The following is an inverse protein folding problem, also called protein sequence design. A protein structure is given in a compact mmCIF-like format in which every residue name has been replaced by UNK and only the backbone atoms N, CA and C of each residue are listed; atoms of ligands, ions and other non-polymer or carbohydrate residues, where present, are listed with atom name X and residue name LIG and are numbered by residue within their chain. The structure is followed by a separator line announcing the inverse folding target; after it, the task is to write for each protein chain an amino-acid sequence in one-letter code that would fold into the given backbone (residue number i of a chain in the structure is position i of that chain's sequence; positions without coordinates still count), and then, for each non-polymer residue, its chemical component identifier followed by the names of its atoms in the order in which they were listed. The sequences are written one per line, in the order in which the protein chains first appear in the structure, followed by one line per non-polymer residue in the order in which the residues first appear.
data_IF_301812482921
#
_entry.id   IF_301812482921
#
_cell.length_a   1.000
_cell.length_b   1.000
_cell.length_c   1.000
_cell.angle_alpha   90.00
_cell.angle_beta   90.00
_cell.angle_gamma   90.00
#
_symmetry.space_group_name_H-M   'P 1'
#
loop_
_entity.id
_entity.type
_entity.pdbx_description
1 polymer ?
#
# COMPACT_ATOMS: atom_id res chain seq x y z
N UNK A 1 1.25 -12.03 -21.55
CA UNK A 1 2.23 -11.94 -23.00
C UNK A 1 1.50 -10.53 -23.05
N UNK A 2 2.49 -9.37 -22.67
CA UNK A 2 2.67 -7.94 -23.40
C UNK A 2 1.41 -7.44 -23.96
N UNK A 3 0.48 -6.63 -23.80
CA UNK A 3 0.48 -5.17 -24.37
C UNK A 3 0.19 -4.03 -23.37
N UNK A 4 1.03 -3.62 -22.40
CA UNK A 4 1.15 -2.50 -21.86
C UNK A 4 1.23 -1.11 -22.94
N UNK A 5 0.34 -0.57 -23.52
CA UNK A 5 0.53 0.39 -25.06
C UNK A 5 0.88 1.72 -24.23
N UNK A 6 1.98 1.88 -24.46
CA UNK A 6 2.65 3.49 -23.88
C UNK A 6 1.34 4.61 -24.04
N UNK A 7 1.35 4.32 -22.42
CA UNK A 7 0.60 6.32 -22.60
C UNK A 7 1.42 7.35 -21.52
N UNK A 8 1.38 8.55 -22.43
CA UNK A 8 2.35 9.37 -22.31
C UNK A 8 2.14 9.99 -20.95
N UNK A 9 4.04 9.96 -20.12
CA UNK A 9 4.16 10.11 -18.55
C UNK A 9 3.70 11.80 -18.23
N UNK A 10 2.58 12.19 -18.30
CA UNK A 10 2.21 13.45 -17.76
C UNK A 10 2.58 13.54 -15.73
N UNK A 11 3.55 13.76 -15.76
CA UNK A 11 4.18 14.00 -14.34
C UNK A 11 3.12 14.81 -13.48
N UNK A 12 1.95 14.46 -13.25
CA UNK A 12 0.93 15.47 -12.21
C UNK A 12 1.29 15.21 -10.90
N UNK A 13 2.40 16.54 -10.92
CA UNK A 13 2.82 16.90 -9.38
C UNK A 13 1.53 16.94 -8.70
N UNK A 14 1.00 16.24 -7.61
CA UNK A 14 -0.15 16.11 -7.21
C UNK A 14 0.22 16.69 -5.56
N UNK A 15 0.58 18.38 -5.66
CA UNK A 15 0.12 18.88 -4.28
C UNK A 15 -0.65 18.27 -3.24
N UNK A 16 0.16 17.45 -2.45
CA UNK A 16 -0.57 16.84 -1.42
C UNK A 16 -1.36 18.17 -0.41
N UNK A 17 -2.87 18.70 -0.57
CA UNK A 17 -3.69 19.14 -0.13
C UNK A 17 -4.37 17.96 0.54
N UNK A 18 -4.30 18.12 1.84
CA UNK A 18 -5.31 17.25 2.71
C UNK A 18 -6.38 17.71 2.69
N UNK A 19 -7.29 17.49 1.75
CA UNK A 19 -8.74 17.71 1.32
C UNK A 19 -9.21 16.44 1.96
N UNK A 20 -9.80 16.83 3.30
CA UNK A 20 -11.08 16.10 4.17
C UNK A 20 -12.12 16.06 2.86
N UNK A 21 -12.17 15.37 1.86
CA UNK A 21 -13.21 14.81 1.39
C UNK A 21 -14.08 13.91 1.56
N UNK A 22 -15.43 14.74 2.04
CA UNK A 22 -15.98 14.18 2.41
C UNK A 22 -17.11 13.43 1.28
N UNK A 23 -17.04 12.54 1.57
CA UNK A 23 -18.13 11.50 0.82
C UNK A 23 -19.26 11.41 0.77
N UNK A 24 -20.14 12.63 0.88
CA UNK A 24 -21.66 12.58 0.77
C UNK A 24 -21.11 12.18 -1.26
N UNK A 25 -22.95 11.96 -1.17
CA UNK A 25 -23.29 11.36 -2.63
C UNK A 25 -23.60 13.32 -3.13
N UNK A 26 -22.37 13.68 -3.83
CA UNK A 26 -22.57 14.94 -4.62
C UNK A 26 -23.67 14.64 -6.03
N UNK A 27 -24.33 14.84 -6.17
CA UNK A 27 -24.71 15.02 -8.06
C UNK A 27 -23.96 16.58 -8.26
N UNK A 28 -23.25 15.92 -9.35
CA UNK A 28 -22.77 17.23 -9.87
C UNK A 28 -23.75 17.36 -11.05
N UNK A 29 -23.49 18.88 -11.02
CA UNK A 29 -24.77 19.21 -12.12
C UNK A 29 -24.20 19.64 -13.44
N UNK A 30 -24.69 19.66 -14.61
CA UNK A 30 -23.31 19.48 -16.32
C UNK A 30 -24.39 20.53 -17.06
N UNK A 31 -23.93 21.02 -17.81
CA UNK A 31 -24.60 21.99 -18.76
C UNK A 31 -24.16 21.55 -20.31
N UNK A 32 -25.86 21.06 -21.00
CA UNK A 32 -26.00 20.44 -22.24
C UNK A 32 -26.25 21.70 -23.13
N UNK A 33 -25.53 21.67 -24.32
CA UNK A 33 -25.55 22.38 -25.21
C UNK A 33 -25.25 21.62 -26.75
N UNK A 34 -26.05 22.38 -27.46
CA UNK A 34 -25.73 21.64 -29.19
C UNK A 34 -24.39 21.72 -29.98
N UNK A 35 -23.73 20.89 -30.65
CA UNK A 35 -23.14 21.47 -31.38
C UNK A 35 -23.51 21.33 -33.14
N UNK A 36 -24.81 21.28 -33.49
CA UNK A 36 -25.77 21.01 -34.50
C UNK A 36 -26.17 20.10 -34.75
N UNK A 37 -26.87 19.98 -36.02
CA UNK A 37 -27.42 18.91 -36.31
C UNK A 37 -26.91 17.78 -37.41
N UNK A 38 -26.94 16.91 -38.24
CA UNK A 38 -27.16 15.64 -38.22
C UNK A 38 -28.26 15.31 -39.20
N UNK A 39 -28.43 15.43 -40.58
CA UNK A 39 -29.85 14.80 -41.78
C UNK A 39 -28.89 13.94 -42.73
N UNK A 40 -30.05 13.76 -43.78
CA UNK A 40 -29.55 13.60 -44.54
C UNK A 40 -29.05 11.95 -44.75
N UNK A 41 -29.04 11.08 -43.24
CA UNK A 41 -28.23 9.78 -43.45
C UNK A 41 -28.94 8.73 -43.43
N UNK A 42 -30.64 8.48 -42.29
CA UNK A 42 -31.25 7.60 -42.16
C UNK A 42 -32.75 7.99 -42.19
N UNK A 43 -33.48 7.72 -42.94
CA UNK A 43 -34.83 7.10 -42.70
C UNK A 43 -35.45 6.17 -41.65
N UNK A 44 -36.01 6.82 -41.03
CA UNK A 44 -37.07 5.64 -40.07
C UNK A 44 -38.32 5.56 -40.68
N UNK A 45 -38.83 4.10 -41.09
CA UNK A 45 -40.81 3.89 -41.35
C UNK A 45 -40.49 5.46 -42.49
N UNK A 46 -39.79 5.25 -43.21
CA UNK A 46 -40.11 6.30 -44.54
C UNK A 46 -39.94 7.92 -44.00
N UNK A 47 -39.84 8.45 -43.08
CA UNK A 47 -39.54 9.79 -42.34
C UNK A 47 -38.04 10.03 -42.02
N UNK A 48 -37.45 10.71 -42.87
CA UNK A 48 -35.91 11.26 -42.39
C UNK A 48 -35.33 11.23 -41.10
N UNK A 49 -34.59 11.14 -40.65
CA UNK A 49 -34.14 10.95 -38.94
C UNK A 49 -33.61 12.20 -38.91
N UNK A 50 -33.56 13.28 -38.16
CA UNK A 50 -32.95 14.28 -37.87
C UNK A 50 -32.24 14.22 -36.58
N UNK A 51 -31.10 14.77 -36.50
CA UNK A 51 -30.56 14.24 -35.03
C UNK A 51 -29.64 15.70 -34.32
N UNK A 52 -29.97 16.18 -33.45
CA UNK A 52 -29.30 17.04 -33.11
C UNK A 52 -28.11 16.75 -31.90
N UNK A 53 -26.64 16.99 -32.40
CA UNK A 53 -25.58 16.15 -31.22
C UNK A 53 -25.60 17.39 -29.95
N UNK A 54 -25.93 16.63 -29.05
CA UNK A 54 -25.90 16.94 -27.19
C UNK A 54 -24.18 16.95 -26.93
N UNK A 55 -23.91 17.50 -26.50
CA UNK A 55 -22.24 17.58 -25.55
C UNK A 55 -22.24 18.26 -24.27
N UNK A 56 -21.15 17.99 -23.44
CA UNK A 56 -21.07 18.37 -22.38
C UNK A 56 -19.87 18.96 -22.30
N UNK A 57 -19.16 19.86 -21.47
CA UNK A 57 -18.03 20.61 -20.95
C UNK A 57 -17.40 19.69 -19.84
N UNK A 58 -16.31 18.96 -19.83
CA UNK A 58 -15.55 18.55 -18.56
C UNK A 58 -14.44 18.49 -18.38
N UNK A 59 -13.45 19.49 -17.58
CA UNK A 59 -12.27 19.81 -17.43
C UNK A 59 -11.47 20.19 -18.86
N UNK A 60 -12.36 21.07 -19.79
CA UNK A 60 -11.91 21.36 -21.42
C UNK A 60 -12.06 20.58 -22.64
N UNK A 61 -12.48 19.09 -21.69
CA UNK A 61 -12.67 18.01 -22.86
C UNK A 61 -14.44 17.91 -22.84
N UNK A 62 -14.68 17.83 -24.41
CA UNK A 62 -16.33 18.25 -24.74
C UNK A 62 -16.32 16.11 -25.02
N UNK A 63 -17.85 16.02 -24.10
CA UNK A 63 -18.39 14.82 -24.09
C UNK A 63 -19.96 14.58 -24.43
N UNK A 64 -20.22 13.42 -25.65
CA UNK A 64 -21.53 13.37 -26.18
C UNK A 64 -22.74 13.04 -24.96
N UNK A 65 -23.85 13.92 -24.99
CA UNK A 65 -24.77 13.16 -24.33
C UNK A 65 -25.97 12.77 -24.88
N UNK A 66 -26.34 11.44 -24.67
CA UNK A 66 -28.13 10.91 -25.28
C UNK A 66 -29.09 11.11 -25.04
N UNK A 67 -30.10 11.64 -25.64
CA UNK A 67 -31.19 11.76 -25.11
C UNK A 67 -31.72 10.46 -24.86
N UNK A 68 -32.56 10.23 -23.56
CA UNK A 68 -33.53 8.76 -23.03
C UNK A 68 -34.59 9.05 -23.11
N UNK A 69 -35.28 9.92 -23.73
CA UNK A 69 -36.76 10.08 -23.83
C UNK A 69 -37.31 11.44 -25.43
N UNK A 70 -37.32 9.87 -26.05
CA UNK A 70 -37.18 10.51 -27.73
C UNK A 70 -38.73 11.73 -27.67
N UNK A 71 -39.59 11.42 -26.80
CA UNK A 71 -41.14 12.39 -27.15
C UNK A 71 -40.90 13.39 -26.18
N UNK A 72 -39.67 13.87 -25.47
CA UNK A 72 -39.98 15.20 -24.99
C UNK A 72 -39.01 16.30 -25.92
N UNK A 73 -39.13 17.52 -25.80
CA UNK A 73 -37.85 18.53 -26.40
C UNK A 73 -36.97 18.29 -25.61
N UNK A 74 -35.83 18.49 -26.50
CA UNK A 74 -34.08 18.79 -25.83
C UNK A 74 -33.77 19.68 -26.02
N UNK A 75 -32.24 19.72 -25.86
CA UNK A 75 -31.00 20.48 -26.42
C UNK A 75 -31.73 20.44 -27.74
N UNK A 76 -31.26 21.51 -28.40
CA UNK A 76 -31.67 22.22 -29.66
C UNK A 76 -32.76 22.99 -30.03
N UNK A 77 -34.08 21.86 -29.74
CA UNK A 77 -35.04 22.61 -29.53
C UNK A 77 -36.32 23.29 -28.68
N UNK A 78 -35.38 22.82 -27.12
CA UNK A 78 -35.69 24.03 -26.17
C UNK A 78 -34.45 24.78 -25.88
N UNK A 79 -33.31 25.04 -26.34
CA UNK A 79 -32.19 25.54 -25.92
C UNK A 79 -31.12 24.58 -25.21
N UNK A 80 -29.93 25.44 -24.83
CA UNK A 80 -29.35 24.32 -24.01
C UNK A 80 -29.47 24.77 -22.04
N UNK A 81 -29.14 23.42 -21.61
CA UNK A 81 -30.08 23.48 -20.22
C UNK A 81 -29.20 22.20 -19.32
N UNK A 82 -28.84 22.37 -18.19
CA UNK A 82 -28.16 21.61 -16.87
C UNK A 82 -29.17 20.85 -16.58
N UNK A 83 -28.54 19.22 -16.28
CA UNK A 83 -28.69 18.21 -15.47
C UNK A 83 -28.21 17.82 -14.32
N UNK A 84 -28.99 17.53 -13.51
CA UNK A 84 -28.19 16.68 -11.85
C UNK A 84 -27.77 15.40 -12.91
N UNK A 85 -26.59 14.95 -12.50
CA UNK A 85 -26.04 13.44 -12.81
C UNK A 85 -26.13 12.85 -11.49
N UNK A 86 -25.89 11.82 -12.02
CA UNK A 86 -26.04 9.94 -11.25
C UNK A 86 -25.60 9.37 -11.87
N UNK A 87 -25.26 7.80 -11.52
CA UNK A 87 -24.97 6.46 -11.97
C UNK A 87 -25.96 5.89 -13.20
N UNK A 88 -25.82 5.53 -14.07
CA UNK A 88 -26.57 4.67 -14.99
C UNK A 88 -27.02 3.69 -14.80
N UNK A 89 -28.10 3.57 -14.36
CA UNK A 89 -28.70 2.33 -13.41
C UNK A 89 -28.97 1.27 -14.52
N UNK A 90 -29.69 1.46 -16.04
CA UNK A 90 -30.21 0.58 -17.37
C UNK A 90 -28.94 0.23 -17.94
N UNK A 91 -28.67 -1.10 -17.57
CA UNK A 91 -27.25 -1.87 -18.36
C UNK A 91 -27.48 -1.85 -19.65
N UNK A 92 -28.41 -1.84 -20.63
CA UNK A 92 -28.99 -2.18 -21.78
C UNK A 92 -28.32 -0.92 -22.33
N UNK A 93 -28.97 0.88 -22.14
CA UNK A 93 -28.44 2.12 -22.63
C UNK A 93 -26.65 1.83 -21.94
N UNK A 94 -25.66 1.50 -20.66
CA UNK A 94 -24.84 1.37 -21.28
C UNK A 94 -24.20 0.91 -21.98
N UNK A 95 -24.64 -0.62 -22.55
CA UNK A 95 -23.71 -1.61 -23.46
C UNK A 95 -23.96 -1.25 -24.65
N UNK A 96 -25.25 -0.58 -24.87
CA UNK A 96 -25.08 0.53 -26.18
C UNK A 96 -24.43 1.92 -26.14
N UNK A 97 -23.69 2.21 -25.07
CA UNK A 97 -22.77 3.82 -25.34
C UNK A 97 -21.43 2.96 -25.58
N UNK A 98 -21.18 1.81 -24.84
CA UNK A 98 -19.32 1.44 -24.57
C UNK A 98 -19.75 0.38 -25.96
N UNK A 99 -20.20 0.11 -26.60
CA UNK A 99 -20.01 -0.52 -28.21
C UNK A 99 -20.51 0.93 -29.32
N UNK A 100 -20.36 2.02 -28.98
CA UNK A 100 -20.72 3.13 -29.48
C UNK A 100 -20.15 4.81 -29.55
N UNK A 101 -20.68 5.49 -30.26
CA UNK A 101 -19.95 6.69 -29.75
C UNK A 101 -20.06 6.82 -28.46
N UNK A 102 -18.87 7.88 -27.90
CA UNK A 102 -17.40 7.59 -27.96
C UNK A 102 -16.90 6.84 -27.56
N UNK A 103 -17.07 5.73 -26.71
CA UNK A 103 -16.28 4.58 -26.56
C UNK A 103 -15.84 3.78 -27.68
N UNK A 104 -16.72 3.56 -28.79
CA UNK A 104 -15.85 3.34 -30.17
C UNK A 104 -15.70 5.02 -30.79
N UNK A 105 -14.42 5.04 -31.45
CA UNK A 105 -14.29 6.13 -32.83
C UNK A 105 -15.10 6.07 -33.50
N UNK A 106 -15.54 6.50 -34.29
CA UNK A 106 -15.88 6.82 -35.35
C UNK A 106 -15.46 5.89 -36.76
N UNK A 107 -14.64 5.53 -36.69
CA UNK A 107 -13.35 4.55 -37.49
C UNK A 107 -13.36 3.31 -36.97
N UNK A 108 -13.87 3.11 -35.52
CA UNK A 108 -13.98 1.24 -35.07
C UNK A 108 -15.28 1.37 -35.62
N UNK A 109 -15.98 2.01 -35.92
CA UNK A 109 -17.57 1.68 -36.43
C UNK A 109 -18.06 1.87 -37.51
N UNK A 110 -16.97 2.30 -38.22
CA UNK A 110 -16.88 1.69 -39.63
C UNK A 110 -17.41 3.08 -40.35
N UNK A 111 -18.22 4.07 -39.84
CA UNK A 111 -17.73 5.73 -40.02
C UNK A 111 -17.19 6.40 -40.70
N UNK A 112 -17.51 7.34 -41.39
CA UNK A 112 -16.98 8.36 -41.86
C UNK A 112 -16.32 9.22 -41.06
N UNK A 113 -17.08 10.01 -39.99
CA UNK A 113 -16.73 11.12 -39.28
C UNK A 113 -18.10 10.77 -37.66
N UNK A 114 -17.67 11.79 -37.01
CA UNK A 114 -18.37 11.73 -35.93
C UNK A 114 -19.80 11.95 -36.10
N UNK A 115 -20.81 12.45 -37.10
CA UNK A 115 -21.80 12.91 -37.01
C UNK A 115 -22.41 11.75 -37.29
N UNK A 116 -22.16 10.90 -38.31
CA UNK A 116 -22.19 9.49 -38.34
C UNK A 116 -22.65 8.41 -37.54
N UNK A 117 -21.16 8.25 -36.90
CA UNK A 117 -20.97 7.45 -35.52
C UNK A 117 -22.28 8.15 -34.16
N UNK A 118 -22.17 9.84 -34.02
CA UNK A 118 -23.27 10.07 -33.14
C UNK A 118 -24.78 9.51 -33.37
N UNK A 119 -24.76 9.91 -34.27
CA UNK A 119 -26.65 9.43 -35.23
C UNK A 119 -27.01 7.70 -34.81
N UNK A 120 -26.00 6.96 -35.88
CA UNK A 120 -26.15 5.73 -35.15
C UNK A 120 -26.32 5.39 -33.61
N UNK A 121 -25.03 5.77 -32.79
CA UNK A 121 -25.17 5.54 -31.45
C UNK A 121 -26.77 6.32 -30.89
N UNK A 122 -27.32 7.31 -31.20
CA UNK A 122 -28.19 8.32 -30.64
C UNK A 122 -29.22 6.94 -31.03
N UNK A 123 -29.72 6.66 -32.36
CA UNK A 123 -31.10 6.15 -32.93
C UNK A 123 -30.60 4.32 -32.06
N UNK A 124 -29.33 3.83 -31.81
CA UNK A 124 -29.49 2.88 -31.24
C UNK A 124 -30.05 2.61 -29.61
N UNK A 125 -29.90 3.34 -28.99
CA UNK A 125 -29.93 4.09 -27.36
C UNK A 125 -31.47 3.93 -27.65
N UNK A 126 -32.22 4.18 -28.86
CA UNK A 126 -33.85 4.25 -29.14
C UNK A 126 -34.00 3.05 -29.38
N UNK A 127 -33.46 2.26 -30.11
CA UNK A 127 -33.75 0.79 -30.37
C UNK A 127 -33.93 0.10 -28.92
N UNK A 128 -32.79 0.43 -28.16
CA UNK A 128 -32.99 -0.45 -26.92
C UNK A 128 -33.92 0.14 -25.92
N UNK A 129 -33.86 1.00 -25.85
CA UNK A 129 -35.02 1.93 -24.85
C UNK A 129 -36.64 1.86 -25.10
N UNK A 130 -37.18 1.56 -26.68
CA UNK A 130 -38.19 1.66 -27.14
C UNK A 130 -38.28 -0.38 -27.72
N UNK A 131 -37.63 -0.73 -27.43
CA UNK A 131 -37.11 -2.10 -27.98
C UNK A 131 -37.55 -1.96 -29.52
N UNK A 132 -37.09 -1.36 -30.39
CA UNK A 132 -37.77 -1.24 -31.78
C UNK A 132 -36.35 -2.19 -32.73
N UNK A 133 -37.00 -2.73 -33.74
CA UNK A 133 -35.98 -3.19 -34.15
C UNK A 133 -35.29 -2.30 -35.44
N UNK A 134 -34.11 -2.89 -35.99
CA UNK A 134 -33.36 -2.17 -36.95
C UNK A 134 -33.91 -1.89 -38.07
N UNK A 135 -34.80 -3.00 -38.87
CA UNK A 135 -35.25 -3.06 -39.60
C UNK A 135 -36.05 -2.18 -40.24
N UNK A 136 -36.91 -1.03 -39.36
CA UNK A 136 -37.38 -0.03 -39.60
C UNK A 136 -36.49 1.15 -40.03
N UNK A 137 -34.91 1.34 -39.93
CA UNK A 137 -34.04 1.93 -40.69
C UNK A 137 -33.89 1.87 -42.23
N UNK A 138 -33.76 3.18 -42.74
CA UNK A 138 -32.95 2.42 -44.60
C UNK A 138 -32.17 3.70 -44.52
N UNK A 139 -30.90 3.69 -45.15
CA UNK A 139 -30.20 4.26 -45.56
C UNK A 139 -30.45 5.18 -47.04
N UNK A 140 -30.35 6.22 -46.43
CA UNK A 140 -30.57 7.57 -48.07
C UNK A 140 -29.26 7.14 -48.96
N UNK A 141 -28.32 6.98 -48.81
CA UNK A 141 -26.96 7.31 -49.32
C UNK A 141 -26.12 6.73 -48.58
N UNK A 142 -24.63 6.44 -49.70
CA UNK A 142 -22.87 5.67 -49.12
C UNK A 142 -23.17 6.21 -47.45
N UNK A 143 -23.18 7.49 -46.88
CA UNK A 143 -23.02 7.86 -45.45
C UNK A 143 -23.97 7.33 -44.81
N UNK A 144 -25.34 7.66 -45.23
CA UNK A 144 -26.20 6.64 -44.56
C UNK A 144 -26.07 4.86 -44.04
N UNK A 145 -25.49 4.54 -44.95
CA UNK A 145 -24.92 2.95 -45.45
C UNK A 145 -24.47 2.47 -44.41
N UNK A 146 -23.21 3.41 -44.16
CA UNK A 146 -21.84 3.48 -42.81
C UNK A 146 -23.06 3.81 -41.67
N UNK A 147 -23.78 4.50 -41.42
CA UNK A 147 -24.65 4.76 -40.39
C UNK A 147 -25.15 3.68 -39.67
N UNK A 148 -26.08 3.20 -40.60
CA UNK A 148 -27.04 2.18 -40.60
C UNK A 148 -25.95 0.66 -40.03
N UNK A 149 -24.88 0.53 -40.62
CA UNK A 149 -24.05 -0.10 -40.30
C UNK A 149 -23.56 -0.35 -38.98
N UNK A 150 -23.23 1.04 -38.90
CA UNK A 150 -23.04 1.15 -37.19
C UNK A 150 -24.11 0.89 -35.94
N UNK A 151 -25.17 1.54 -36.81
CA UNK A 151 -26.21 1.19 -36.07
C UNK A 151 -26.57 0.03 -35.40
N UNK A 152 -26.58 -0.77 -36.29
CA UNK A 152 -27.06 -2.09 -36.64
C UNK A 152 -25.78 -3.05 -35.67
N UNK A 153 -24.51 -2.81 -35.45
CA UNK A 153 -23.53 -3.42 -35.04
C UNK A 153 -23.89 -2.82 -33.47
N UNK A 154 -23.91 -1.99 -33.08
CA UNK A 154 -24.30 -1.30 -31.98
C UNK A 154 -25.49 -2.01 -30.94
N UNK A 155 -26.52 -1.98 -31.29
CA UNK A 155 -27.69 -2.61 -31.18
C UNK A 155 -27.40 -4.34 -31.17
N UNK A 156 -27.34 -4.86 -32.22
CA UNK A 156 -26.86 -6.38 -31.99
C UNK A 156 -25.51 -6.51 -31.02
N UNK A 157 -24.60 -5.72 -30.44
CA UNK A 157 -23.74 -5.99 -29.43
C UNK A 157 -24.53 -5.37 -28.27
N UNK A 158 -24.98 -4.52 -28.29
CA UNK A 158 -25.90 -4.47 -26.84
C UNK A 158 -26.69 -5.73 -26.10
N UNK A 159 -28.08 -5.90 -27.41
CA UNK A 159 -28.51 -7.24 -27.00
C UNK A 159 -28.03 -8.48 -26.66
N UNK A 160 -26.77 -8.68 -27.39
CA UNK A 160 -25.98 -10.38 -27.55
C UNK A 160 -25.17 -10.30 -26.26
N UNK A 161 -24.41 -8.83 -25.47
CA UNK A 161 -23.74 -8.91 -24.64
C UNK A 161 -24.10 -9.43 -23.56
N UNK A 162 -23.06 -10.18 -22.65
CA UNK A 162 -23.51 -10.19 -21.24
C UNK A 162 -22.29 -9.22 -19.82
N UNK A 163 -21.74 -8.32 -20.81
CA UNK A 163 -20.95 -7.14 -20.17
C UNK A 163 -21.87 -6.83 -19.09
N UNK A 164 -21.27 -6.77 -17.80
CA UNK A 164 -21.49 -5.48 -16.68
C UNK A 164 -20.95 -4.11 -16.56
N UNK A 165 -21.52 -3.46 -16.04
CA UNK A 165 -20.64 -2.00 -15.09
C UNK A 165 -19.12 -2.81 -14.59
N UNK A 166 -17.84 -2.45 -14.75
CA UNK A 166 -16.76 -2.90 -13.79
C UNK A 166 -16.36 -2.05 -12.97
N UNK A 167 -16.33 -2.39 -11.75
CA UNK A 167 -15.65 -1.81 -10.55
C UNK A 167 -14.60 -0.86 -10.62
N UNK A 168 -14.34 0.34 -10.46
CA UNK A 168 -13.52 1.54 -10.47
C UNK A 168 -12.45 0.86 -8.99
N UNK A 169 -12.99 -0.18 -8.30
CA UNK A 169 -12.26 -0.18 -6.95
C UNK A 169 -10.57 -1.09 -7.76
N UNK A 170 -9.80 -0.08 -6.72
CA UNK A 170 -8.36 -1.16 -6.66
C UNK A 170 -8.46 -1.89 -5.35
N UNK A 171 -7.05 -3.15 -5.30
CA UNK A 171 -7.53 -4.35 -4.54
C UNK A 171 -5.96 -4.07 -3.97
N UNK A 172 -5.34 -3.98 -2.65
CA UNK A 172 -4.34 -4.51 -2.31
C UNK A 172 -4.16 -5.38 -2.23
N UNK A 173 -3.00 -6.18 -2.65
CA UNK A 173 -2.93 -7.85 -2.39
C UNK A 173 -1.43 -7.92 -1.46
N UNK A 174 -1.61 -8.75 0.02
CA UNK A 174 0.00 -9.12 0.13
C UNK A 174 0.43 -9.64 -0.52
N UNK A 175 2.21 -9.74 -1.29
CA UNK A 175 2.65 -10.10 -1.58
C UNK A 175 3.76 -11.39 -0.88
N UNK A 176 4.04 -11.44 0.41
CA UNK A 176 4.62 -12.39 1.33
C UNK A 176 3.70 -12.61 2.49
N UNK A 177 4.29 -13.75 3.07
CA UNK A 177 3.84 -13.93 4.35
C UNK A 177 4.55 -13.28 5.39
N UNK A 178 3.41 -12.07 6.16
CA UNK A 178 4.11 -11.60 7.46
C UNK A 178 5.05 -10.71 7.20
N UNK A 179 5.08 -10.00 8.33
CA UNK A 179 6.78 -9.02 8.16
C UNK A 179 8.41 -9.76 8.32
N UNK A 180 8.68 -9.33 7.21
CA UNK A 180 10.30 -10.29 7.19
C UNK A 180 11.45 -9.01 7.58
N UNK A 181 12.29 -9.60 7.82
CA UNK A 181 13.97 -9.05 8.11
C UNK A 181 14.07 -8.37 5.82
N UNK A 182 14.33 -7.06 6.31
CA UNK A 182 14.14 -6.31 4.77
C UNK A 182 15.66 -6.85 4.10
N UNK A 183 15.75 -7.24 2.84
CA UNK A 183 16.82 -7.87 2.79
C UNK A 183 18.20 -6.92 2.14
N UNK A 184 17.90 -5.71 2.43
CA UNK A 184 18.58 -4.36 1.52
C UNK A 184 19.22 -3.96 2.81
N UNK A 185 18.56 -3.67 3.86
CA UNK A 185 18.67 -2.98 5.17
C UNK A 185 18.19 -3.54 6.03
N UNK A 186 19.14 -4.61 6.89
CA UNK A 186 18.76 -5.37 8.26
C UNK A 186 18.30 -4.27 9.79
N UNK A 187 18.33 -3.45 9.16
CA UNK A 187 17.73 -2.32 10.33
C UNK A 187 16.05 -1.98 10.16
N UNK A 188 15.30 -2.75 9.02
CA UNK A 188 14.11 -2.55 8.78
C UNK A 188 13.59 -3.77 8.85
N UNK A 189 12.55 -4.39 8.72
CA UNK A 189 11.16 -5.03 8.42
C UNK A 189 10.76 -4.37 7.23
N UNK A 190 9.89 -5.26 5.95
CA UNK A 190 9.44 -5.38 5.32
C UNK A 190 8.28 -5.80 4.92
N UNK A 191 7.13 -5.66 4.71
CA UNK A 191 6.26 -6.24 3.57
C UNK A 191 5.89 -5.93 2.27
N UNK A 192 5.76 -6.47 1.20
CA UNK A 192 5.68 -6.67 -0.09
C UNK A 192 4.23 -6.80 -0.42
N UNK A 193 3.48 -5.63 -1.30
CA UNK A 193 2.25 -5.14 -1.47
C UNK A 193 2.62 -5.53 -3.51
N UNK A 194 1.04 -5.91 -3.83
CA UNK A 194 0.51 -5.64 -5.27
C UNK A 194 -0.33 -5.24 -5.45
N UNK A 195 -0.80 -4.09 -6.09
CA UNK A 195 -2.41 -3.47 -6.76
C UNK A 195 -2.95 -4.21 -7.76
N UNK A 196 -3.95 -4.73 -7.59
CA UNK A 196 -4.47 -5.32 -9.09
C UNK A 196 -6.44 -4.38 -8.78
N UNK A 197 -6.72 -4.73 -10.45
CA UNK A 197 -8.26 -4.14 -10.73
C UNK A 197 -8.95 -4.87 -11.36
N UNK A 198 -10.40 -5.35 -11.00
CA UNK A 198 -11.17 -5.62 -12.58
C UNK A 198 -11.20 -5.14 -13.26
N UNK A 199 -11.03 -3.61 -13.50
CA UNK A 199 -11.12 -2.62 -14.79
C UNK A 199 -10.06 -2.65 -15.31
N UNK A 200 -8.51 -2.56 -15.04
CA UNK A 200 -7.27 -2.25 -15.34
C UNK A 200 -6.94 -0.59 -15.07
N UNK A 201 -6.07 -0.72 -14.70
CA UNK A 201 -5.40 0.48 -14.68
C UNK A 201 -4.11 1.16 -15.08
N UNK A 202 -3.50 2.22 -15.00
CA UNK A 202 -2.08 2.14 -15.24
C UNK A 202 -1.10 2.54 -14.48
N UNK A 203 -1.48 3.32 -13.48
CA UNK A 203 -0.78 3.98 -12.30
C UNK A 203 -1.57 3.87 -10.84
N UNK A 204 -0.78 4.11 -9.65
CA UNK A 204 -1.44 4.05 -8.52
C UNK A 204 -0.40 4.87 -7.59
N UNK A 205 -1.29 5.38 -6.60
CA UNK A 205 -0.15 6.27 -5.57
C UNK A 205 -0.46 5.92 -4.30
N UNK A 206 -0.18 5.15 -3.59
CA UNK A 206 0.05 4.45 -1.96
C UNK A 206 0.01 6.04 -0.94
N UNK A 207 -0.65 5.57 -0.11
CA UNK A 207 -0.85 6.27 1.01
C UNK A 207 -0.26 5.66 2.63
N UNK A 208 -0.37 5.57 3.55
CA UNK A 208 -0.40 5.04 4.98
C UNK A 208 -0.59 5.85 6.09
N UNK A 209 -1.95 5.72 6.77
CA UNK A 209 -2.61 6.29 7.71
C UNK A 209 -2.54 5.17 8.85
N UNK A 210 -2.49 6.15 10.09
CA UNK A 210 -2.77 5.70 11.46
C UNK A 210 -1.88 5.66 12.47
N UNK A 211 -1.64 4.93 13.27
CA UNK A 211 -0.26 4.98 14.36
C UNK A 211 0.75 4.07 14.06
N UNK A 212 1.52 4.96 12.93
CA UNK A 212 2.44 3.87 12.31
C UNK A 212 4.11 4.39 12.72
N UNK A 213 4.49 3.28 13.28
CA UNK A 213 6.65 3.59 14.25
C UNK A 213 6.88 4.92 13.21
N UNK A 214 7.75 5.48 13.93
CA UNK A 214 8.24 6.33 13.27
C UNK A 214 9.78 6.01 12.50
N UNK A 215 9.61 6.49 10.82
CA UNK A 215 10.68 6.54 9.68
C UNK A 215 9.87 5.51 9.31
N UNK A 216 8.83 4.77 9.45
CA UNK A 216 8.56 4.27 7.98
C UNK A 216 8.05 4.70 6.76
N UNK A 217 8.57 4.03 5.76
CA UNK A 217 8.43 4.36 4.42
C UNK A 217 7.59 3.46 3.78
N UNK A 218 7.23 4.30 2.35
CA UNK A 218 6.61 3.56 1.08
C UNK A 218 7.60 3.57 0.37
N UNK A 219 8.44 2.27 -0.47
CA UNK A 219 9.34 2.11 -1.40
C UNK A 219 9.13 1.29 -2.60
N UNK A 220 9.92 1.66 -3.41
CA UNK A 220 9.98 0.35 -4.46
C UNK A 220 10.57 -1.10 -3.68
N UNK A 221 10.80 -1.78 -4.76
CA UNK A 221 11.67 -2.97 -4.83
C UNK A 221 13.06 -3.32 -4.10
N UNK A 222 13.33 -1.91 -4.37
CA UNK A 222 14.88 -1.71 -4.27
C UNK A 222 15.40 -0.68 -3.08
N UNK A 223 14.24 -0.54 -2.42
CA UNK A 223 14.32 0.66 -1.00
C UNK A 223 14.57 2.04 -1.71
N UNK A 224 14.20 2.73 -2.81
CA UNK A 224 14.01 3.68 -3.00
C UNK A 224 12.61 4.52 -2.53
N UNK A 225 12.44 5.53 -2.33
CA UNK A 225 11.24 5.65 -1.23
C UNK A 225 10.25 6.96 -2.47
N UNK A 226 9.44 6.10 -2.58
CA UNK A 226 8.39 6.76 -3.67
C UNK A 226 7.30 6.28 -3.11
N UNK A 227 6.10 6.93 -4.07
CA UNK A 227 4.80 6.74 -3.43
C UNK A 227 3.71 6.47 -4.31
N UNK A 228 4.08 6.69 -5.82
CA UNK A 228 3.96 6.37 -6.97
C UNK A 228 4.46 5.30 -7.98
N UNK A 229 3.35 4.77 -8.57
CA UNK A 229 4.15 3.04 -9.14
C UNK A 229 3.11 2.53 -10.48
N UNK A 230 3.60 2.36 -11.50
CA UNK A 230 2.85 1.59 -12.72
C UNK A 230 2.07 0.68 -11.86
N UNK A 231 1.20 -0.14 -12.94
CA UNK A 231 0.41 -1.44 -12.38
C UNK A 231 1.06 -2.40 -12.44
N UNK A 232 2.16 -2.95 -13.06
CA UNK A 232 2.95 -4.19 -12.65
C UNK A 232 3.91 -3.93 -11.63
N UNK A 233 4.56 -2.57 -11.10
CA UNK A 233 4.93 -2.37 -9.80
C UNK A 233 4.80 -2.51 -8.70
N UNK A 234 5.39 -3.77 -7.99
CA UNK A 234 5.10 -3.79 -6.32
C UNK A 234 5.66 -2.59 -5.63
N UNK A 235 5.28 -2.63 -4.12
CA UNK A 235 6.00 -1.90 -3.46
C UNK A 235 5.86 -2.27 -1.94
N UNK A 236 7.18 -2.10 -1.47
CA UNK A 236 7.13 -2.01 0.01
C UNK A 236 6.43 -1.22 0.85
N UNK A 237 6.38 -1.69 2.21
CA UNK A 237 5.80 -0.55 3.39
C UNK A 237 7.65 -1.29 4.04
N UNK A 238 8.72 -0.66 4.59
CA UNK A 238 9.59 -1.00 5.30
C UNK A 238 9.58 -0.39 7.42
N UNK A 239 9.85 -0.60 8.23
CA UNK A 239 9.66 -0.16 9.36
C UNK A 239 10.60 -0.38 9.83
N UNK A 240 11.48 0.60 10.38
CA UNK A 240 12.99 0.50 11.32
C UNK A 240 11.90 -0.39 12.86
N UNK A 241 13.30 -1.58 12.82
CA UNK A 241 12.88 -2.15 13.64
C UNK A 241 12.85 -1.57 14.97
N UNK A 242 13.88 -0.73 15.32
CA UNK A 242 13.81 0.30 16.54
C UNK A 242 12.62 0.67 17.19
N UNK A 243 12.06 0.78 16.24
CA UNK A 243 10.72 1.61 16.48
C UNK A 243 9.12 1.18 16.51
N UNK A 244 10.00 -0.27 16.43
CA UNK A 244 8.53 -1.03 16.30
C UNK A 244 8.46 -1.96 17.83
N UNK A 245 8.11 -0.96 18.89
CA UNK A 245 8.22 -1.30 20.50
C UNK A 245 6.95 -1.76 20.67
N UNK A 246 5.49 -1.60 20.09
CA UNK A 246 4.35 -2.60 20.49
C UNK A 246 4.15 -2.93 19.26
N UNK A 247 2.86 -4.25 19.53
CA UNK A 247 1.74 -4.39 18.49
C UNK A 247 1.17 -3.28 17.98
N UNK A 248 0.32 -3.73 16.65
CA UNK A 248 -0.46 -2.53 16.25
C UNK A 248 -0.86 -2.72 14.58
N UNK A 249 -1.65 -1.92 14.46
CA UNK A 249 -1.93 -1.48 12.90
C UNK A 249 -2.17 -0.51 12.37
N UNK A 250 -2.00 -0.03 10.83
CA UNK A 250 -2.32 0.72 10.21
C UNK A 250 -3.06 0.50 8.67
N UNK A 251 -3.42 1.46 7.77
CA UNK A 251 -4.68 1.69 6.93
C UNK A 251 -3.18 1.64 5.61
N UNK A 252 -3.40 0.83 4.87
CA UNK A 252 -2.80 1.08 3.54
C UNK A 252 -3.80 2.07 2.29
N UNK A 253 -3.96 2.63 1.97
CA UNK A 253 -5.19 3.33 0.99
C UNK A 253 -4.29 3.10 -0.51
N UNK A 254 -4.59 3.10 -1.66
CA UNK A 254 -4.73 3.17 -2.84
C UNK A 254 -5.40 4.11 -4.01
N UNK A 255 -4.81 4.74 -4.81
CA UNK A 255 -5.44 5.71 -5.58
C UNK A 255 -5.15 5.75 -6.84
N UNK A 256 -6.07 5.66 -7.60
CA UNK A 256 -5.75 5.32 -9.17
C UNK A 256 -6.40 5.81 -10.33
N UNK A 257 -6.68 5.46 -11.53
CA UNK A 257 -7.52 5.59 -12.34
C UNK A 257 -7.69 4.40 -13.19
N UNK A 258 -9.31 3.57 -12.85
CA UNK A 258 -9.22 2.45 -13.60
C UNK A 258 -10.44 2.58 -14.87
N UNK A 259 -10.03 1.77 -15.69
CA UNK A 259 -10.43 2.01 -16.96
C UNK A 259 -12.08 1.04 -16.77
N UNK A 260 -13.16 2.13 -16.49
CA UNK A 260 -14.89 1.21 -16.74
C UNK A 260 -15.18 1.96 -17.48
N UNK A 261 -15.00 2.85 -18.31
CA UNK A 261 -15.98 3.78 -19.50
C UNK A 261 -17.44 3.92 -18.70
N UNK A 262 -17.01 4.89 -17.79
CA UNK A 262 -18.40 5.03 -16.62
C UNK A 262 -19.59 6.04 -17.75
N UNK A 263 -20.63 5.67 -17.51
CA UNK A 263 -21.52 6.10 -18.45
C UNK A 263 -22.60 6.87 -17.24
N UNK A 264 -22.91 8.31 -16.97
CA UNK A 264 -23.55 8.70 -15.73
C UNK A 264 -25.24 9.38 -16.63
N UNK A 265 -26.29 9.29 -16.10
CA UNK A 265 -27.72 9.54 -15.94
C UNK A 265 -27.75 11.17 -15.78
N UNK A 266 -28.26 11.70 -16.55
CA UNK A 266 -28.71 13.63 -16.33
C UNK A 266 -29.60 13.50 -16.48
N UNK A 267 -30.98 13.89 -14.95
CA UNK A 267 -31.45 14.17 -15.01
C UNK A 267 -31.77 15.56 -14.94
N UNK A 268 -32.87 15.79 -16.00
CA UNK A 268 -33.25 17.59 -16.22
C UNK A 268 -34.48 17.61 -14.80
N UNK A 269 -34.45 18.78 -14.29
CA UNK A 269 -35.13 19.55 -13.53
C UNK A 269 -36.39 19.79 -13.59
N UNK A 270 -36.66 19.83 -15.35
CA UNK A 270 -37.89 19.87 -15.57
C UNK A 270 -38.60 18.59 -16.33
N UNK A 271 -40.24 18.11 -15.87
CA UNK A 271 -39.98 16.89 -16.31
C UNK A 271 -40.56 16.70 -17.60
N UNK A 272 -40.77 18.49 -18.62
CA UNK A 272 -41.13 18.78 -20.18
C UNK A 272 -40.11 18.22 -20.61
N UNK A 273 -39.02 17.96 -20.69
CA UNK A 273 -37.49 17.95 -20.96
C UNK A 273 -37.15 16.56 -20.77
N UNK A 274 -35.81 16.29 -22.14
CA UNK A 274 -35.49 15.23 -22.11
C UNK A 274 -34.41 14.93 -21.25
N UNK A 275 -34.27 13.93 -20.30
CA UNK A 275 -32.92 13.66 -19.48
C UNK A 275 -31.86 12.66 -20.35
N UNK A 276 -30.53 12.19 -19.95
CA UNK A 276 -29.97 11.92 -20.76
C UNK A 276 -28.95 10.86 -19.83
N UNK A 277 -28.35 9.84 -21.14
CA UNK A 277 -26.58 9.23 -21.11
C UNK A 277 -25.90 9.79 -21.16
N UNK A 278 -24.99 10.08 -20.35
CA UNK A 278 -23.55 11.25 -20.44
C UNK A 278 -22.57 10.29 -20.53
N UNK A 279 -21.66 10.03 -22.08
CA UNK A 279 -20.57 9.40 -22.20
C UNK A 279 -19.35 10.06 -20.85
N UNK A 280 -18.68 9.64 -20.88
CA UNK A 280 -17.68 10.36 -19.93
C UNK A 280 -16.00 10.10 -20.71
N UNK A 281 -15.37 10.18 -19.82
CA UNK A 281 -13.65 9.61 -19.81
C UNK A 281 -13.91 8.05 -19.89
N UNK A 282 -12.84 7.01 -20.67
CA UNK A 282 -12.75 6.10 -20.32
C UNK A 282 -12.09 5.59 -18.60
N UNK A 283 -11.82 6.73 -18.08
CA UNK A 283 -10.93 6.50 -16.78
C UNK A 283 -11.96 6.99 -15.64
N UNK A 284 -12.19 6.09 -14.91
CA UNK A 284 -12.91 6.22 -13.58
C UNK A 284 -11.61 6.66 -12.01
N UNK A 285 -11.99 7.29 -11.15
CA UNK A 285 -10.96 7.17 -10.09
C UNK A 285 -11.59 5.96 -9.59
N UNK A 286 -10.43 5.17 -8.88
CA UNK A 286 -10.53 3.98 -8.24
C UNK A 286 -9.52 4.13 -7.01
N UNK A 287 -10.16 3.46 -6.07
CA UNK A 287 -9.68 3.87 -4.82
C UNK A 287 -9.93 2.11 -4.01
N UNK A 288 -8.67 1.84 -2.73
CA UNK A 288 -8.71 0.87 -2.55
C UNK A 288 -8.04 0.85 -0.89
N UNK A 289 -8.58 -0.02 -0.05
CA UNK A 289 -7.66 0.03 1.47
C UNK A 289 -7.81 -0.92 1.91
N UNK A 290 -6.61 -1.17 2.79
CA UNK A 290 -6.40 -2.30 3.24
C UNK A 290 -5.96 -2.36 4.53
N UNK A 291 -6.23 -2.99 5.53
CA UNK A 291 -5.34 -2.31 6.86
C UNK A 291 -4.72 -4.13 7.36
N UNK A 292 -3.11 -3.45 7.74
CA UNK A 292 -1.94 -4.23 7.76
C UNK A 292 -1.59 -4.10 9.54
N UNK A 293 -1.68 -5.26 9.83
CA UNK A 293 -1.01 -5.58 11.15
C UNK A 293 0.40 -5.49 11.26
N UNK A 294 1.27 -5.42 12.60
CA UNK A 294 2.71 -6.11 13.04
C UNK A 294 2.91 -6.17 14.47
N UNK A 295 3.09 -6.64 14.58
CA UNK A 295 4.13 -7.17 15.86
C UNK A 295 5.03 -6.42 16.15
N UNK A 296 4.92 -6.17 17.76
CA UNK A 296 6.26 -5.34 18.35
C UNK A 296 7.88 -6.46 18.19
N UNK A 297 8.81 -5.63 17.51
CA UNK A 297 9.93 -6.56 17.80
C UNK A 297 10.17 -7.36 19.30
N UNK A 298 10.49 -8.78 19.24
CA UNK A 298 10.86 -9.63 20.12
C UNK A 298 12.08 -10.12 20.11
N UNK A 299 13.03 -9.58 19.73
CA UNK A 299 14.65 -9.75 19.47
C UNK A 299 14.69 -9.54 20.66
N UNK A 300 15.27 -10.54 21.70
CA UNK A 300 16.12 -10.69 23.01
C UNK A 300 16.94 -10.94 22.98
N UNK A 301 17.86 -11.01 23.96
CA UNK A 301 18.78 -11.46 24.59
C UNK A 301 18.94 -11.73 26.64
N UNK A 302 18.77 -12.97 26.65
CA UNK A 302 18.28 -13.01 28.75
C UNK A 302 19.51 -13.97 28.80
N UNK A 303 20.76 -13.74 29.81
CA UNK A 303 21.42 -13.52 30.55
C UNK A 303 21.46 -14.24 32.21
N UNK A 304 21.79 -15.28 32.36
CA UNK A 304 21.48 -15.83 33.46
C UNK A 304 22.58 -16.26 34.17
N UNK A 305 22.67 -15.53 35.41
CA UNK A 305 24.10 -15.72 36.13
C UNK A 305 24.19 -16.38 37.15
N UNK A 306 24.96 -17.72 37.35
CA UNK A 306 24.73 -18.39 38.50
C UNK A 306 26.40 -19.24 38.92
N UNK A 307 26.18 -19.62 40.45
CA UNK A 307 27.08 -20.11 40.47
C UNK A 307 27.28 -21.20 40.19
N UNK A 308 28.81 -21.77 40.00
CA UNK A 308 28.99 -22.96 39.05
C UNK A 308 28.68 -24.36 39.68
N UNK A 309 28.78 -24.57 41.24
CA UNK A 309 29.01 -25.78 41.97
C UNK A 309 27.52 -25.52 42.31
N UNK A 310 26.51 -24.50 43.20
CA UNK A 310 25.26 -24.42 43.67
C UNK A 310 24.26 -24.01 43.18
N UNK A 311 24.66 -23.61 41.65
CA UNK A 311 23.42 -23.34 40.90
C UNK A 311 22.44 -22.17 41.41
N UNK A 312 23.32 -21.29 42.52
CA UNK A 312 22.49 -20.12 43.22
C UNK A 312 23.05 -18.67 42.47
N UNK A 313 21.96 -17.80 42.20
CA UNK A 313 21.29 -17.16 41.16
C UNK A 313 22.67 -15.90 41.25
N UNK A 314 23.54 -15.21 40.84
CA UNK A 314 24.72 -14.29 41.24
C UNK A 314 24.20 -12.73 41.03
N UNK A 315 23.72 -12.00 41.68
CA UNK A 315 23.17 -10.71 41.38
C UNK A 315 24.86 -9.38 41.71
N UNK A 316 24.75 -8.50 40.95
CA UNK A 316 25.47 -7.52 40.73
C UNK A 316 26.60 -7.99 39.87
N UNK A 317 26.90 -8.68 38.85
CA UNK A 317 27.82 -9.01 38.15
C UNK A 317 27.55 -8.21 36.65
N UNK A 318 28.64 -7.22 36.44
CA UNK A 318 28.35 -7.02 34.96
C UNK A 318 28.96 -7.53 33.91
N UNK A 319 28.55 -7.02 32.99
CA UNK A 319 28.57 -7.19 31.39
C UNK A 319 28.61 -6.06 30.30
N UNK A 320 28.97 -6.42 29.36
CA UNK A 320 28.39 -5.32 28.30
C UNK A 320 28.43 -6.66 26.89
N UNK A 321 27.60 -6.17 26.04
CA UNK A 321 27.19 -6.60 24.85
C UNK A 321 27.85 -5.69 23.60
N UNK A 322 28.83 -6.25 22.64
CA UNK A 322 29.02 -6.06 21.72
C UNK A 322 28.40 -6.43 20.53
N UNK A 323 28.58 -5.84 19.18
CA UNK A 323 27.78 -6.29 18.18
C UNK A 323 29.06 -7.42 17.38
N UNK A 324 28.78 -7.12 15.66
CA UNK A 324 29.91 -8.12 15.17
C UNK A 324 30.89 -7.76 14.91
N UNK A 325 31.19 -6.25 15.49
CA UNK A 325 32.13 -5.37 14.64
C UNK A 325 32.84 -5.56 16.42
N UNK A 326 32.78 -6.35 17.21
CA UNK A 326 32.93 -5.87 18.74
C UNK A 326 33.07 -4.43 19.26
N UNK A 327 32.28 -3.72 18.95
CA UNK A 327 32.25 -2.45 19.38
C UNK A 327 31.17 -2.52 20.46
N UNK A 328 31.36 -1.68 21.60
CA UNK A 328 30.16 -1.75 22.75
C UNK A 328 28.69 -1.18 22.52
N UNK A 329 27.66 -2.09 22.80
CA UNK A 329 26.62 -1.45 21.96
C UNK A 329 26.15 -1.11 23.49
N UNK A 330 26.08 -1.89 24.64
CA UNK A 330 25.75 -1.59 25.89
C UNK A 330 26.81 -2.11 26.79
N UNK A 331 27.13 -1.60 27.99
CA UNK A 331 27.76 -1.52 29.26
C UNK A 331 27.27 -1.34 30.05
N UNK A 332 28.21 -1.88 31.48
CA UNK A 332 27.55 -1.73 32.40
C UNK A 332 26.07 -2.58 33.05
N UNK A 333 25.75 -3.44 32.01
CA UNK A 333 24.66 -4.16 32.35
C UNK A 333 24.84 -5.25 33.38
N UNK A 334 24.05 -4.80 34.83
CA UNK A 334 24.36 -6.09 36.01
C UNK A 334 23.05 -6.67 36.52
N UNK A 335 23.28 -7.50 36.79
CA UNK A 335 22.49 -9.16 36.90
C UNK A 335 21.42 -8.43 37.89
N UNK A 336 20.20 -8.66 37.89
CA UNK A 336 19.39 -8.75 39.18
C UNK A 336 19.83 -9.25 40.64
N UNK A 337 18.39 -9.75 41.57
CA UNK A 337 18.17 -10.46 42.41
C UNK A 337 17.85 -11.80 42.03
N UNK A 338 17.74 -12.30 40.20
CA UNK A 338 17.22 -13.76 40.34
C UNK A 338 18.89 -13.93 38.89
N UNK A 339 19.97 -13.08 39.46
CA UNK A 339 20.72 -12.72 38.77
C UNK A 339 20.55 -13.13 36.89
N UNK A 340 19.29 -12.37 37.19
CA UNK A 340 18.94 -12.10 35.48
C UNK A 340 19.44 -10.89 34.74
N UNK A 341 20.06 -10.46 33.69
CA UNK A 341 19.83 -9.42 32.44
C UNK A 341 18.78 -9.55 31.99
N UNK A 342 17.79 -8.83 31.20
CA UNK A 342 17.28 -9.07 30.16
C UNK A 342 17.45 -7.26 29.20
N UNK A 343 18.28 -7.99 27.99
CA UNK A 343 17.80 -6.71 26.75
C UNK A 343 17.09 -6.64 25.82
N UNK A 344 16.09 -6.31 25.47
CA UNK A 344 14.74 -6.31 24.33
C UNK A 344 15.13 -5.10 23.51
N UNK A 345 14.60 -5.76 22.20
CA UNK A 345 14.08 -4.76 21.15
C UNK A 345 15.22 -4.81 20.39
N UNK A 346 16.20 -6.03 20.45
CA UNK A 346 18.08 -6.29 19.73
C UNK A 346 17.21 -5.85 18.39
N UNK A 347 18.32 -5.53 17.07
CA UNK A 347 18.27 -5.69 15.72
C UNK A 347 18.35 -7.72 15.69
N UNK A 348 18.23 -8.12 14.34
CA UNK A 348 18.66 -9.78 14.14
C UNK A 348 20.03 -9.51 14.05
N UNK A 349 21.18 -10.35 14.54
CA UNK A 349 22.33 -10.80 13.81
C UNK A 349 23.22 -11.21 15.33
N UNK A 350 24.47 -11.14 14.71
CA UNK A 350 25.55 -11.83 15.32
C UNK A 350 26.17 -10.88 16.84
N UNK A 351 25.83 -11.16 18.27
CA UNK A 351 26.31 -10.44 19.23
C UNK A 351 27.45 -11.02 19.95
N UNK A 352 28.11 -10.16 20.43
CA UNK A 352 29.41 -11.03 21.38
C UNK A 352 28.80 -10.40 23.29
N UNK A 353 28.97 -11.34 24.16
CA UNK A 353 28.43 -11.21 25.60
C UNK A 353 29.55 -11.22 26.31
N UNK A 354 30.03 -10.15 27.29
CA UNK A 354 31.61 -9.83 27.54
C UNK A 354 31.01 -9.44 29.40
N UNK A 355 31.51 -10.57 30.14
CA UNK A 355 31.38 -10.06 31.42
C UNK A 355 32.52 -9.44 31.82
N UNK A 356 32.68 -8.28 32.65
CA UNK A 356 33.49 -7.55 32.83
C UNK A 356 33.91 -6.97 34.30
N UNK A 357 32.51 -7.42 34.98
CA UNK A 357 33.10 -7.81 36.54
C UNK A 357 32.34 -9.11 37.20
N UNK A 358 32.91 -9.46 38.10
CA UNK A 358 32.18 -10.49 38.94
C UNK A 358 31.98 -9.91 40.42
N UNK A 359 31.50 -11.15 41.53
CA UNK A 359 31.47 -10.81 42.87
C UNK A 359 33.08 -10.69 43.06
N UNK A 360 33.13 -10.80 44.44
CA UNK A 360 34.24 -10.74 45.20
C UNK A 360 34.19 -12.12 46.07
N UNK A 361 35.08 -13.00 45.80
CA UNK A 361 35.66 -14.37 45.64
C UNK A 361 35.19 -15.58 44.62
N UNK A 362 34.70 -14.63 43.57
CA UNK A 362 34.45 -15.28 42.42
C UNK A 362 35.57 -15.18 41.40
N UNK A 363 35.76 -16.26 40.45
CA UNK A 363 36.56 -15.73 39.40
C UNK A 363 35.55 -15.57 38.07
N UNK A 364 36.03 -14.08 37.41
CA UNK A 364 35.60 -13.71 36.21
C UNK A 364 35.66 -14.66 34.73
N UNK A 365 34.30 -14.43 34.02
CA UNK A 365 34.87 -15.36 32.85
C UNK A 365 35.19 -14.46 31.91
N UNK A 366 36.39 -14.83 31.28
CA UNK A 366 37.69 -14.05 30.44
C UNK A 366 37.30 -14.35 28.67
N UNK A 367 36.35 -14.99 28.35
CA UNK A 367 35.80 -15.47 27.20
C UNK A 367 34.77 -14.77 26.75
N UNK A 368 34.91 -14.03 25.30
CA UNK A 368 33.76 -13.69 24.84
C UNK A 368 32.81 -15.23 24.13
N UNK A 369 31.33 -14.88 24.58
CA UNK A 369 30.49 -15.60 24.04
C UNK A 369 29.95 -15.11 23.00
N UNK A 370 30.21 -15.78 22.18
CA UNK A 370 29.17 -15.38 20.32
C UNK A 370 27.79 -15.99 20.44
N UNK A 371 27.15 -15.28 20.06
CA UNK A 371 25.38 -15.52 19.53
C UNK A 371 25.26 -15.08 18.20
N UNK A 372 24.17 -15.85 18.14
CA UNK A 372 23.30 -15.08 16.84
C UNK A 372 21.84 -15.06 17.11
N UNK A 373 21.49 -13.98 16.64
CA UNK A 373 19.90 -14.15 17.42
C UNK A 373 19.11 -13.57 15.89
N UNK A 374 17.77 -14.51 15.87
CA UNK A 374 17.04 -14.32 14.89
C UNK A 374 16.02 -13.34 14.69
N UNK A 375 15.54 -13.11 14.09
CA UNK A 375 13.89 -11.83 13.92
C UNK A 375 12.73 -12.64 15.07
N UNK A 376 12.75 -11.93 16.10
CA UNK A 376 11.73 -12.08 17.53
C UNK A 376 12.11 -13.86 18.16
N UNK A 377 13.33 -13.69 18.13
CA UNK A 377 13.93 -14.72 18.86
C UNK A 377 14.16 -13.85 20.51
N UNK A 378 14.14 -15.02 21.08
CA UNK A 378 14.64 -14.45 22.84
C UNK A 378 15.51 -15.65 22.77
N UNK A 379 16.99 -15.56 23.08
CA UNK A 379 18.36 -16.37 23.17
C UNK A 379 18.41 -16.44 24.97
N UNK A 380 18.62 -17.35 25.30
CA UNK A 380 18.84 -17.43 26.35
C UNK A 380 19.85 -18.13 26.93
N UNK A 381 20.81 -17.48 27.89
CA UNK A 381 22.18 -18.47 28.28
C UNK A 381 22.79 -17.98 29.85
N UNK A 382 22.98 -19.17 30.10
CA UNK A 382 23.47 -19.52 31.68
C UNK A 382 25.01 -19.27 31.49
N UNK A 383 25.40 -18.64 32.32
CA UNK A 383 26.77 -17.82 32.78
C UNK A 383 27.27 -18.39 34.20
N UNK A 384 27.90 -19.31 34.21
CA UNK A 384 28.44 -19.90 35.70
C UNK A 384 30.06 -19.10 36.05
N UNK A 385 29.90 -18.67 37.41
CA UNK A 385 31.35 -18.39 37.43
C UNK A 385 31.23 -19.40 39.11
N UNK A 386 32.58 -19.67 39.24
CA UNK A 386 33.39 -20.65 39.89
C UNK A 386 33.82 -19.76 41.19
N UNK A 387 33.51 -19.97 42.27
CA UNK A 387 34.29 -19.54 43.52
C UNK A 387 36.08 -19.58 43.50
N UNK A 388 36.38 -18.60 43.91
CA UNK A 388 38.16 -18.53 43.74
C UNK A 388 38.17 -19.65 45.14
N UNK A 389 38.64 -20.70 45.02
CA UNK A 389 39.41 -21.74 45.70
C UNK A 389 40.83 -20.84 46.88
N UNK A 390 40.20 -20.33 48.61
CA UNK A 390 41.33 -20.28 49.68
C UNK A 390 42.00 -20.84 49.78
N UNK A 391 43.25 -21.21 49.21
CA UNK A 391 44.54 -22.07 50.23
C UNK A 391 44.51 -21.44 51.22
N UNK A 392 44.18 -21.71 52.18
CA UNK A 392 45.22 -21.61 53.94
C UNK A 392 45.95 -22.17 53.83
N UNK A 393 47.43 -21.63 53.63
CA UNK A 393 48.78 -22.57 53.78
C UNK A 393 48.85 -22.12 55.59
N UNK A 394 48.71 -23.52 56.60
CA UNK A 394 48.35 -23.44 58.00
C UNK A 394 50.01 -23.46 58.08
N UNK A 395 50.59 -22.61 58.62
CA UNK A 395 51.86 -22.65 59.02
C UNK A 395 51.61 -23.39 60.27
N UNK A 396 52.77 -24.68 60.20
CA UNK A 396 52.85 -25.63 61.42
C UNK A 396 53.62 -25.00 61.88
N UNK A 397 53.59 -24.31 63.31
CA UNK A 397 54.60 -24.16 64.26
C UNK A 397 55.28 -25.17 65.50
N UNK A 398 56.57 -25.50 64.75
CA UNK A 398 56.78 -26.52 65.42
C UNK A 398 57.53 -25.81 66.38
N UNK A 399 57.88 -26.42 67.49
CA UNK A 399 58.25 -26.34 69.10
C UNK A 399 59.28 -27.12 68.86
N UNK A 400 60.50 -26.00 69.09
CA UNK A 400 61.76 -26.31 69.43
C UNK A 400 62.35 -26.25 71.15
N UNK A 401 62.78 -27.24 71.94
CA UNK A 401 63.04 -27.22 73.19
C UNK A 401 64.79 -26.96 72.79
N UNK A 402 65.26 -26.21 73.78
CA UNK A 402 66.81 -25.99 74.07
C UNK A 402 67.05 -25.98 75.24
N UNK A 403 67.89 -27.47 75.93
CA UNK A 403 68.40 -27.53 77.16
C UNK A 403 69.86 -26.66 77.07
N UNK A 404 69.73 -26.10 78.62
CA UNK A 404 70.82 -25.19 79.03
C UNK A 404 72.26 -26.08 79.15
N UNK A 405 73.63 -25.36 79.03
CA UNK A 405 74.41 -25.44 79.82
C UNK A 405 75.43 -23.71 79.55
N UNK A 406 75.53 -24.03 80.84
CA UNK A 406 76.75 -22.59 81.00
C UNK A 406 77.95 -22.80 80.61
N UNK A 407 78.82 -21.83 80.64
CA UNK A 407 79.58 -20.90 81.07
C UNK A 407 80.79 -19.75 80.57
N UNK A 408 80.56 -18.36 79.92
CA UNK A 408 82.24 -17.68 81.04
C UNK A 408 81.64 -16.53 80.28
N UNK A 409 82.28 -15.14 81.64
CA UNK A 409 82.16 -14.21 81.78
C UNK A 409 83.09 -13.53 80.77
N UNK A 410 83.32 -12.41 80.16
CA UNK A 410 84.06 -11.40 80.55
C UNK A 410 83.43 -9.68 80.33
N UNK A 411 83.62 -9.33 80.92
CA UNK A 411 82.84 -7.44 81.00
C UNK A 411 84.13 -6.58 80.67
N UNK A 412 83.59 -5.33 79.96
CA UNK A 412 84.23 -4.18 79.89
C UNK A 412 83.12 -3.14 79.49
N UNK A 413 83.10 -1.94 79.63
CA UNK A 413 83.02 -0.95 80.43
C UNK A 413 81.81 0.34 80.90
N UNK A 414 81.34 0.75 81.74
CA UNK A 414 80.51 2.27 81.73
C UNK A 414 81.00 3.29 81.72
N UNK A 415 80.29 4.41 81.04
CA UNK A 415 80.16 5.81 81.84
C UNK A 415 78.86 5.79 81.00
N UNK A 416 77.84 6.38 82.48
CA UNK A 416 77.71 8.11 82.84
C UNK A 416 76.80 9.27 81.93
N UNK A 417 75.75 9.78 82.08
CA UNK A 417 75.46 10.18 83.59
C UNK A 417 73.85 10.06 83.29
#
# INVERSE_FOLDING_TARGET
MKKCRAILAIIIMLISLNVNISFGANRSEVYLYSKGGVKDLLMYNGIEVYTTIVVYSQNGIEYPAYCVNKDLPGVGENGPYTVSTSNLSNIMIWRALINGYPYKSYAELGCSNEGEAYMATKQAIYCIIYNRDTSGYSAIDDAGQRCLNALNQIVNAARNSNETKISSELYIQENNTGWNLDNLDKSYISKEFAVTSNAGFSNYVVNVEGNIPEGTKIVDLNNNERNSFTCNERFKVIMPLKNVNNDGDFKIKVQGQANTKPVLYGASGNASLQDYALATSILEDGDGTAKVYYTKNNTNIVIIKKDNKTNEFLKGVKFNLLDENKNIIYTELETNEKGEIRIENLLPGKYYIQETRTLAGYRIYDKLIELEIELNETAKFNINNEKTEVIIEEEKNETETTVVNKQKEVTLPVTGY
#
